data_IF_026246314084
#
_entry.id   IF_026246314084
#
_cell.length_a   1.000
_cell.length_b   1.000
_cell.length_c   1.000
_cell.angle_alpha   90.00
_cell.angle_beta   90.00
_cell.angle_gamma   90.00
#
_symmetry.space_group_name_H-M   'P 1'
#
loop_
_entity.id
_entity.type
_entity.pdbx_description
1 polymer ?
#
# COMPACT_ATOMS: atom_id res chain seq x y z
N UNK A 1 12.97 -27.34 -10.67
CA UNK A 1 13.60 -26.55 -10.81
C UNK A 1 12.88 -25.34 -10.87
N UNK A 2 11.64 -24.74 -11.06
CA UNK A 2 11.35 -23.89 -11.16
C UNK A 2 11.16 -22.45 -9.54
N UNK A 3 11.62 -23.16 -8.48
CA UNK A 3 11.78 -22.49 -7.01
C UNK A 3 12.68 -21.92 -7.25
N UNK A 4 14.28 -22.29 -7.39
CA UNK A 4 15.15 -20.83 -7.41
C UNK A 4 15.19 -19.76 -8.19
N UNK A 5 14.64 -20.26 -9.31
CA UNK A 5 14.46 -18.37 -10.16
C UNK A 5 13.52 -17.66 -9.76
N UNK A 6 12.25 -18.11 -9.26
CA UNK A 6 11.14 -17.37 -8.02
C UNK A 6 11.87 -16.96 -7.37
N UNK A 7 12.65 -17.59 -6.16
CA UNK A 7 13.45 -17.07 -5.12
C UNK A 7 14.21 -15.79 -5.46
N UNK A 8 15.58 -15.74 -6.41
CA UNK A 8 16.41 -14.90 -7.31
C UNK A 8 15.04 -13.47 -7.57
N UNK A 9 13.68 -13.87 -8.37
CA UNK A 9 13.18 -12.87 -8.78
C UNK A 9 12.52 -11.62 -7.05
N UNK A 10 12.25 -12.64 -6.21
CA UNK A 10 12.10 -11.55 -4.92
C UNK A 10 13.54 -11.34 -4.30
N UNK A 11 14.30 -12.03 -3.96
CA UNK A 11 15.23 -11.08 -3.88
C UNK A 11 15.80 -10.10 -4.52
N UNK A 12 15.66 -9.78 -6.24
CA UNK A 12 15.86 -8.72 -6.97
C UNK A 12 14.58 -7.50 -6.66
N UNK A 13 13.55 -7.88 -6.37
CA UNK A 13 12.40 -6.76 -6.29
C UNK A 13 12.60 -6.41 -4.66
N UNK A 14 13.53 -7.30 -3.89
CA UNK A 14 13.45 -6.27 -2.46
C UNK A 14 14.58 -5.82 -2.36
N UNK A 15 15.78 -6.01 -3.34
CA UNK A 15 16.73 -4.65 -3.70
C UNK A 15 16.53 -3.51 -4.13
N UNK A 16 15.11 -3.58 -5.37
CA UNK A 16 14.95 -2.44 -5.98
C UNK A 16 14.15 -1.44 -5.59
N UNK A 17 13.47 -2.02 -4.03
CA UNK A 17 12.58 -1.03 -3.20
C UNK A 17 12.93 0.75 -3.28
N UNK A 18 14.36 1.06 -2.97
CA UNK A 18 14.41 2.36 -3.17
C UNK A 18 14.81 3.39 -3.91
N UNK A 19 14.81 2.04 -5.20
CA UNK A 19 14.92 2.98 -6.49
C UNK A 19 13.75 3.15 -7.20
N UNK A 20 12.94 2.33 -6.83
CA UNK A 20 11.17 2.19 -7.58
C UNK A 20 10.35 3.44 -7.55
N UNK A 21 10.84 4.54 -6.80
CA UNK A 21 10.26 5.40 -6.81
C UNK A 21 9.87 6.53 -7.22
N UNK A 22 10.54 6.22 -8.46
CA UNK A 22 11.18 7.51 -9.64
C UNK A 22 10.34 6.65 -11.04
N UNK A 23 9.77 4.98 -10.83
CA UNK A 23 9.51 4.34 -12.24
C UNK A 23 8.05 4.12 -11.89
N UNK A 24 6.99 4.63 -10.83
CA UNK A 24 5.59 4.73 -11.41
C UNK A 24 5.18 5.46 -12.33
N UNK A 25 4.41 5.53 -13.38
CA UNK A 25 3.73 6.60 -14.24
C UNK A 25 2.81 6.97 -13.08
N UNK A 26 2.30 8.26 -13.75
CA UNK A 26 1.41 8.74 -12.70
C UNK A 26 -0.13 7.91 -13.32
N UNK A 27 -0.25 7.33 -12.37
CA UNK A 27 -1.97 6.72 -12.12
C UNK A 27 -2.31 7.49 -13.47
N UNK A 28 -2.64 7.22 -14.20
CA UNK A 28 -3.82 8.40 -15.33
C UNK A 28 -5.23 7.61 -15.67
N UNK A 29 -5.70 8.56 -15.52
CA UNK A 29 -6.92 8.73 -15.61
C UNK A 29 -8.28 8.32 -14.82
N UNK A 30 -8.18 6.95 -14.22
CA UNK A 30 -8.56 6.43 -13.81
C UNK A 30 -9.64 7.03 -12.30
N UNK A 31 -8.64 8.18 -12.14
CA UNK A 31 -9.33 8.89 -10.44
C UNK A 31 -10.07 10.65 -10.95
N UNK A 32 -10.01 10.72 -12.13
CA UNK A 32 -10.63 11.69 -12.99
C UNK A 32 -11.86 12.39 -11.89
N UNK A 33 -12.60 11.53 -11.59
CA UNK A 33 -13.72 11.64 -10.88
C UNK A 33 -13.74 11.66 -9.41
N UNK A 34 -12.99 11.26 -8.49
CA UNK A 34 -12.72 10.97 -7.24
C UNK A 34 -12.65 11.69 -6.82
N UNK A 35 -13.20 12.28 -5.62
CA UNK A 35 -13.20 13.27 -4.20
C UNK A 35 -11.77 12.56 -3.63
N UNK A 36 -10.79 13.59 -3.02
CA UNK A 36 -10.14 12.82 -2.43
C UNK A 36 -10.25 12.03 -1.19
N UNK A 37 -11.25 12.08 -0.30
CA UNK A 37 -11.71 11.40 0.78
C UNK A 37 -12.08 9.96 -0.13
N UNK A 38 -12.67 10.15 -1.46
CA UNK A 38 -12.85 8.53 -1.52
C UNK A 38 -11.91 7.92 -2.04
N UNK A 39 -10.61 8.58 -2.89
CA UNK A 39 -9.01 8.59 -2.76
C UNK A 39 -9.27 7.73 -1.44
N UNK A 40 -8.66 8.43 -0.65
CA UNK A 40 -8.36 7.55 1.17
C UNK A 40 -9.11 6.46 1.38
N UNK A 41 -10.59 6.78 1.35
CA UNK A 41 -11.14 5.48 1.53
C UNK A 41 -10.95 4.32 0.78
N UNK A 42 -10.96 4.31 -0.44
CA UNK A 42 -10.31 2.96 -1.45
C UNK A 42 -9.03 2.45 -1.42
N UNK A 43 -7.96 3.73 -0.90
CA UNK A 43 -6.96 2.71 -0.51
C UNK A 43 -6.69 2.70 0.91
N UNK A 44 -7.58 2.78 1.83
CA UNK A 44 -7.58 1.99 3.38
C UNK A 44 -8.30 0.95 2.85
N UNK A 45 -9.27 0.83 2.61
CA UNK A 45 -10.12 -0.46 2.28
C UNK A 45 -9.18 -1.68 1.36
N UNK A 46 -8.65 -1.17 0.46
CA UNK A 46 -7.63 -1.86 -0.62
C UNK A 46 -6.32 -2.52 0.80
N UNK A 47 -5.83 -1.91 1.15
CA UNK A 47 -5.24 -2.11 2.50
C UNK A 47 -5.74 -2.68 3.77
N UNK A 48 -7.21 -3.13 3.73
CA UNK A 48 -7.92 -3.95 4.91
C UNK A 48 -8.08 -5.05 4.36
N UNK A 49 -8.22 -5.08 2.98
CA UNK A 49 -8.35 -6.21 1.70
C UNK A 49 -7.35 -6.91 2.15
N UNK A 50 -6.06 -6.20 1.45
CA UNK A 50 -4.74 -6.93 1.69
C UNK A 50 -4.49 -7.56 3.03
N UNK A 51 -4.81 -6.85 4.29
CA UNK A 51 -4.28 -7.27 5.04
C UNK A 51 -5.09 -8.71 5.47
N UNK A 52 -6.26 -9.10 4.91
CA UNK A 52 -7.15 -10.02 4.97
C UNK A 52 -7.00 -11.06 4.64
N UNK A 53 -6.28 -10.92 3.00
CA UNK A 53 -5.73 -12.07 2.05
C UNK A 53 -4.28 -12.25 3.23
N UNK A 54 -3.76 -11.66 3.51
CA UNK A 54 -1.89 -12.10 3.90
C UNK A 54 -2.50 -12.89 5.45
N UNK A 55 -3.35 -12.23 5.96
CA UNK A 55 -3.60 -13.25 7.10
C UNK A 55 -4.20 -14.93 6.88
N UNK A 56 -5.01 -14.84 5.63
CA UNK A 56 -5.03 -16.28 5.43
C UNK A 56 -4.25 -16.85 5.00
N UNK A 57 -3.23 -15.88 3.92
CA UNK A 57 -1.80 -17.04 3.68
C UNK A 57 -0.61 -17.00 4.82
N UNK A 58 -1.16 -16.51 6.16
CA UNK A 58 -0.58 -17.32 7.46
C UNK A 58 -1.02 -18.22 8.15
N UNK A 59 -2.21 -18.40 7.78
CA UNK A 59 -2.53 -18.97 8.24
C UNK A 59 -2.48 -20.66 7.15
N UNK A 60 -2.59 -20.54 6.16
CA UNK A 60 -1.92 -21.77 5.20
C UNK A 60 -0.57 -22.33 5.71
N UNK A 61 -0.60 -23.87 6.18
CA UNK A 61 0.34 -24.59 6.49
C UNK A 61 1.62 -24.77 5.28
N UNK A 62 1.08 -24.39 3.60
CA UNK A 62 2.08 -24.84 2.64
C UNK A 62 2.71 -23.20 2.16
N UNK A 63 2.16 -22.52 2.87
CA UNK A 63 2.85 -20.88 2.61
C UNK A 63 4.21 -21.09 3.07
N UNK A 64 5.14 -20.60 2.16
CA UNK A 64 6.77 -21.41 2.55
C UNK A 64 6.81 -19.92 3.47
N UNK A 65 7.82 -19.87 4.17
CA UNK A 65 8.08 -19.02 5.43
C UNK A 65 8.68 -17.67 5.07
N UNK A 66 9.26 -17.77 3.83
CA UNK A 66 10.00 -16.41 2.99
C UNK A 66 9.02 -15.50 2.91
N UNK A 67 7.60 -16.14 2.52
CA UNK A 67 6.88 -15.02 1.93
C UNK A 67 6.03 -14.98 3.47
N UNK A 68 5.64 -15.40 4.66
CA UNK A 68 5.39 -14.52 5.36
C UNK A 68 6.51 -13.51 5.68
N UNK A 69 7.51 -13.63 6.02
CA UNK A 69 8.55 -12.69 6.19
C UNK A 69 8.32 -11.67 5.59
N UNK A 70 8.21 -11.76 4.27
CA UNK A 70 7.89 -10.54 3.25
C UNK A 70 6.62 -9.65 3.72
N UNK A 71 6.08 -10.39 3.70
CA UNK A 71 4.62 -9.94 4.11
C UNK A 71 4.37 -8.82 5.20
N UNK A 72 5.26 -9.32 6.52
CA UNK A 72 5.09 -8.83 7.85
C UNK A 72 6.25 -7.76 7.37
N UNK A 73 7.65 -7.89 6.65
CA UNK A 73 8.47 -6.52 6.07
C UNK A 73 7.39 -5.54 5.85
N UNK A 74 6.43 -6.13 4.83
CA UNK A 74 5.77 -4.96 4.24
C UNK A 74 5.05 -4.14 4.75
N UNK A 75 4.62 -4.81 5.61
CA UNK A 75 2.72 -4.53 6.60
C UNK A 75 3.99 -3.31 7.29
N UNK A 76 4.73 -4.27 8.22
CA UNK A 76 5.87 -2.98 8.89
C UNK A 76 6.09 -2.10 8.10
N UNK A 77 6.69 -1.55 7.23
CA UNK A 77 6.88 -0.37 6.03
C UNK A 77 5.51 0.20 5.50
N UNK A 78 4.10 -0.36 5.25
CA UNK A 78 3.23 0.39 4.99
C UNK A 78 2.09 1.19 6.05
N UNK A 79 2.48 -0.30 7.40
CA UNK A 79 1.30 0.58 8.16
C UNK A 79 1.86 2.57 8.68
N UNK A 80 3.05 2.78 8.69
CA UNK A 80 2.62 4.26 9.34
C UNK A 80 2.06 5.23 8.23
N UNK A 81 2.90 4.86 6.94
CA UNK A 81 1.78 5.66 5.98
C UNK A 81 0.36 5.55 6.05
N UNK A 82 -0.02 4.45 6.17
CA UNK A 82 -1.64 3.86 6.03
C UNK A 82 -2.07 4.73 7.41
N UNK A 83 -1.34 4.73 8.44
CA UNK A 83 -1.80 5.62 10.18
C UNK A 83 -1.83 7.42 9.73
N UNK A 84 -0.56 7.50 9.00
CA UNK A 84 -0.89 9.06 8.64
C UNK A 84 -2.13 9.16 7.43
N UNK A 85 -2.39 8.54 6.52
CA UNK A 85 -3.59 8.70 5.59
C UNK A 85 -4.55 8.71 6.26
N UNK A 86 -5.09 7.54 7.28
CA UNK A 86 -6.57 7.68 8.38
C UNK A 86 -6.32 8.74 9.46
N UNK A 87 -5.38 9.51 9.83
CA UNK A 87 -5.13 10.59 10.75
C UNK A 87 -5.54 12.03 9.47
N UNK A 88 -4.87 12.00 8.74
CA UNK A 88 -4.75 12.95 7.74
C UNK A 88 -6.28 13.35 7.02
N UNK A 89 -7.08 12.02 6.81
CA UNK A 89 -8.68 11.59 6.34
C UNK A 89 -9.41 12.28 7.25
N UNK A 90 -9.62 12.13 9.09
CA UNK A 90 -9.87 12.79 9.81
C UNK A 90 -9.92 13.96 10.40
N UNK A 91 -8.37 14.66 10.22
CA UNK A 91 -8.30 16.05 10.34
C UNK A 91 -9.01 16.84 8.75
N UNK A 92 -9.28 15.95 7.70
CA UNK A 92 -9.67 16.72 6.52
C UNK A 92 -11.59 16.74 6.87
N UNK A 93 -11.87 15.86 7.31
CA UNK A 93 -13.19 15.75 7.62
C UNK A 93 -13.81 16.32 8.36
N UNK A 94 -12.68 16.60 9.73
CA UNK A 94 -13.23 17.77 10.75
C UNK A 94 -13.19 19.33 10.87
N UNK A 95 -12.51 19.37 8.81
CA UNK A 95 -12.00 20.59 8.86
C UNK A 95 -13.20 21.76 8.85
N UNK A 96 -13.29 23.09 9.01
CA UNK A 96 -14.28 24.17 8.53
C UNK A 96 -13.66 24.80 7.12
N UNK A 97 -14.10 25.47 6.59
CA UNK A 97 -14.14 26.01 5.51
C UNK A 97 -12.22 27.15 5.65
N UNK A 98 -12.63 27.75 6.51
CA UNK A 98 -10.56 28.53 6.74
C UNK A 98 -9.74 27.39 6.80
N UNK A 99 -9.77 26.31 6.94
CA UNK A 99 -8.01 25.22 7.32
C UNK A 99 -8.38 24.40 6.46
N UNK A 100 -9.54 23.68 5.49
CA UNK A 100 -9.30 23.25 4.61
C UNK A 100 -8.81 22.98 3.13
N UNK A 101 -8.57 24.27 3.21
CA UNK A 101 -7.26 24.29 2.18
C UNK A 101 -5.94 23.79 2.32
N UNK A 102 -5.34 23.48 3.41
CA UNK A 102 -4.21 22.77 4.55
C UNK A 102 -4.70 21.50 4.37
N UNK A 103 -6.01 21.31 4.96
CA UNK A 103 -6.26 20.07 4.83
C UNK A 103 -6.58 19.39 3.53
N UNK A 104 -6.63 19.49 1.99
CA UNK A 104 -6.54 19.07 1.24
C UNK A 104 -5.19 19.19 0.85
N UNK A 105 -4.06 19.58 0.97
CA UNK A 105 -2.64 19.52 0.59
C UNK A 105 -2.13 18.02 1.58
N UNK A 106 -2.51 18.28 2.66
CA UNK A 106 -2.20 17.44 3.73
C UNK A 106 -2.45 16.01 3.02
N UNK A 107 -3.91 15.81 2.65
CA UNK A 107 -4.15 14.16 2.32
C UNK A 107 -3.76 14.05 1.09
N UNK A 108 -3.66 14.83 0.58
CA UNK A 108 -3.06 14.35 -0.84
C UNK A 108 -1.69 13.87 -0.43
N UNK A 109 -0.98 14.76 0.30
CA UNK A 109 0.49 14.01 -0.15
C UNK A 109 0.32 13.03 1.14
N UNK A 110 -0.72 12.39 1.78
CA UNK A 110 -0.88 11.50 3.01
C UNK A 110 -1.14 9.99 1.84
N UNK A 111 -2.37 10.37 0.47
CA UNK A 111 -2.73 9.78 -0.08
C UNK A 111 -1.52 8.74 -0.90
N UNK A 112 -0.62 9.94 -1.53
CA UNK A 112 0.74 9.78 -1.81
C UNK A 112 1.60 8.80 -1.43
N UNK A 113 1.85 9.16 -0.10
CA UNK A 113 2.48 8.36 0.55
C UNK A 113 2.46 6.91 0.75
N UNK A 114 1.09 6.76 1.24
CA UNK A 114 0.61 5.26 1.43
C UNK A 114 0.57 4.30 -0.09
N UNK A 115 0.28 5.20 -0.89
CA UNK A 115 -0.39 3.97 -2.19
C UNK A 115 1.08 3.22 -2.49
N UNK A 116 2.35 3.67 -2.95
CA UNK A 116 3.42 2.75 -3.03
C UNK A 116 3.62 1.44 -2.17
N UNK A 117 3.69 1.86 -0.66
CA UNK A 117 3.98 0.81 0.26
C UNK A 117 2.23 -0.89 0.24
N UNK A 118 0.95 0.41 0.15
CA UNK A 118 0.19 -0.59 0.05
C UNK A 118 0.01 -1.11 -1.88
N UNK A 119 0.81 -1.02 -2.65
CA UNK A 119 0.49 -1.68 -3.98
C UNK A 119 1.93 -2.30 -3.79
N UNK A 120 2.78 -2.59 -2.86
CA UNK A 120 3.91 -3.86 -2.87
C UNK A 120 3.29 -4.81 -1.85
N UNK A 121 2.46 -4.27 -0.88
CA UNK A 121 1.91 -5.84 -0.10
C UNK A 121 0.59 -6.38 -0.99
N UNK A 122 0.06 -5.45 -1.77
CA UNK A 122 -1.01 -6.39 -2.87
C UNK A 122 -0.18 -7.36 -3.90
N UNK A 123 0.89 -6.69 -4.29
CA UNK A 123 2.00 -7.14 -5.51
C UNK A 123 2.76 -8.71 -4.51
N UNK A 124 2.49 -8.43 -3.66
CA UNK A 124 2.94 -9.90 -2.48
C UNK A 124 1.84 -11.04 -2.19
N UNK A 125 0.90 -10.84 -2.28
CA UNK A 125 -0.46 -11.72 -1.86
C UNK A 125 -0.90 -11.97 -3.11
N UNK A 126 -1.04 -11.06 -4.41
CA UNK A 126 -0.99 -11.71 -5.62
C UNK A 126 0.31 -12.66 -6.46
N UNK A 127 1.14 -12.58 -6.12
CA UNK A 127 1.95 -13.28 -6.38
C UNK A 127 2.40 -14.61 -5.87
N UNK A 128 1.39 -15.03 -4.70
CA UNK A 128 1.43 -16.76 -4.14
C UNK A 128 -0.21 -17.28 -5.00
N UNK A 129 -1.08 -16.64 -5.33
CA UNK A 129 -1.99 -17.15 -6.40
C UNK A 129 -1.46 -17.90 -7.93
#
# INVERSE_FOLDING_TARGET
>A
MHRTLRALALGFALACVPACASVFPPVTEQHASQTLEQRAYVLLNGYAAVLEEAADLVRDLDTPPAVIRALAQAEAAATPSVEALHQALTAYAAADAATRASRTDALSQAIEAAEAPVAAMRGLVGATE
#
